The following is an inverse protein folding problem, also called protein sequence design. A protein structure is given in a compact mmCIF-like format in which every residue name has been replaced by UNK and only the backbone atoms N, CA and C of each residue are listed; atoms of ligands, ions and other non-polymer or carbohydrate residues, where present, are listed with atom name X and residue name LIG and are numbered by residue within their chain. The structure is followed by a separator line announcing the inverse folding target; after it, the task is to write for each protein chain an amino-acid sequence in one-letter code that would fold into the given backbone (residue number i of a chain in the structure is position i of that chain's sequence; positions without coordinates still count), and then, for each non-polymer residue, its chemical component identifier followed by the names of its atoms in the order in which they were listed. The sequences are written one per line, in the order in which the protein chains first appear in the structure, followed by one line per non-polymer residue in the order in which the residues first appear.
data_IF_858315236369
#
_entry.id   IF_858315236369
#
_cell.length_a   1.000
_cell.length_b   1.000
_cell.length_c   1.000
_cell.angle_alpha   90.00
_cell.angle_beta   90.00
_cell.angle_gamma   90.00
#
_symmetry.space_group_name_H-M   'P 1'
#
loop_
_entity.id
_entity.type
_entity.pdbx_description
1 polymer ?
#
# COMPACT_ATOMS: atom_id res chain seq x y z
N UNK A 1 -0.49 2.55 11.16
CA UNK A 1 0.41 1.92 11.32
C UNK A 1 0.37 0.97 12.19
N UNK A 2 1.01 -0.24 11.99
CA UNK A 2 0.92 -1.42 13.09
C UNK A 2 1.86 -1.40 14.29
N UNK A 3 1.18 -1.79 14.77
CA UNK A 3 1.78 -1.05 16.78
C UNK A 3 2.74 -2.42 17.11
N UNK A 4 3.17 -3.36 16.22
CA UNK A 4 4.46 -4.42 16.80
C UNK A 4 5.40 -3.80 15.63
N UNK A 5 5.17 -3.64 14.63
CA UNK A 5 5.91 -3.48 13.84
C UNK A 5 6.12 -1.52 13.53
N UNK A 6 7.38 -1.18 13.73
CA UNK A 6 7.16 0.30 13.41
C UNK A 6 7.21 0.31 11.98
N UNK A 7 7.97 -0.51 11.17
CA UNK A 7 9.03 -0.53 9.61
C UNK A 7 7.40 -0.84 8.66
N UNK A 8 6.11 -0.86 9.21
CA UNK A 8 5.01 -1.82 8.78
C UNK A 8 3.81 -0.31 8.46
N UNK A 9 3.54 -0.19 7.63
CA UNK A 9 2.12 0.61 7.30
C UNK A 9 0.92 -0.04 6.69
N UNK A 10 -0.45 0.33 7.05
CA UNK A 10 -1.27 0.05 5.54
C UNK A 10 -1.89 1.05 4.64
N UNK A 11 -2.52 0.69 3.95
CA UNK A 11 -3.89 1.80 3.61
C UNK A 11 -4.56 1.23 2.57
N UNK A 12 -5.92 1.44 2.77
CA UNK A 12 -7.44 1.10 1.86
C UNK A 12 -6.67 1.50 0.35
N UNK A 13 -7.08 0.26 -0.40
CA UNK A 13 -7.68 0.53 -1.98
C UNK A 13 -9.09 0.59 -2.10
N UNK A 14 -9.68 1.04 -3.32
CA UNK A 14 -10.75 1.11 -3.49
C UNK A 14 -11.75 -0.10 -4.35
N UNK A 15 -10.69 -1.19 -4.49
CA UNK A 15 -10.93 -2.39 -5.38
C UNK A 15 -9.97 -3.22 -5.50
N UNK A 16 -10.27 -4.40 -5.37
CA UNK A 16 -9.91 -5.65 -5.16
C UNK A 16 -9.29 -5.67 -6.83
N UNK A 17 -7.92 -5.79 -6.24
CA UNK A 17 -6.62 -5.90 -7.48
C UNK A 17 -6.11 -7.21 -7.41
N UNK A 18 -5.98 -7.95 -8.53
CA UNK A 18 -5.47 -9.19 -8.53
C UNK A 18 -4.00 -9.73 -8.31
N UNK A 19 -3.39 -10.69 -7.86
CA UNK A 19 -1.86 -10.48 -7.75
C UNK A 19 -1.20 -9.79 -9.25
N UNK A 20 -1.67 -10.18 -10.53
CA UNK A 20 -1.08 -9.53 -11.59
C UNK A 20 -1.19 -8.50 -11.52
N UNK A 21 -2.45 -7.38 -11.63
CA UNK A 21 -2.83 -5.82 -11.51
C UNK A 21 -1.86 -5.64 -10.32
N UNK A 22 -1.86 -6.12 -9.19
CA UNK A 22 -1.21 -5.31 -8.16
C UNK A 22 0.29 -5.49 -8.05
N UNK A 23 0.73 -6.15 -8.83
CA UNK A 23 2.74 -6.45 -9.39
C UNK A 23 2.76 -5.23 -10.75
N UNK A 24 2.12 -5.33 -11.42
CA UNK A 24 2.29 -3.98 -12.22
C UNK A 24 1.49 -2.62 -11.70
N UNK A 25 0.84 -2.21 -10.99
CA UNK A 25 0.79 -1.40 -10.28
C UNK A 25 1.81 -0.90 -9.26
N UNK A 26 2.04 -1.87 -8.24
CA UNK A 26 3.22 -1.84 -7.51
C UNK A 26 4.67 -1.53 -8.19
N UNK A 27 5.27 -1.71 -9.52
CA UNK A 27 5.79 -1.82 -10.03
C UNK A 27 5.61 -0.20 -10.92
N UNK A 28 4.80 0.19 -11.16
CA UNK A 28 4.60 1.60 -11.75
C UNK A 28 4.75 2.43 -10.54
N UNK A 29 4.03 2.20 -9.61
CA UNK A 29 4.45 3.40 -8.30
C UNK A 29 6.08 3.39 -8.07
N UNK A 30 6.58 2.25 -7.84
CA UNK A 30 8.14 2.08 -7.98
C UNK A 30 8.95 2.82 -8.70
N UNK A 31 8.49 2.87 -9.85
CA UNK A 31 9.25 3.89 -10.99
C UNK A 31 9.45 5.35 -10.38
N UNK A 32 8.58 5.50 -9.40
CA UNK A 32 8.73 7.59 -9.01
C UNK A 32 9.92 7.36 -7.85
N UNK A 33 10.72 7.81 -8.37
CA UNK A 33 12.36 7.91 -7.27
C UNK A 33 12.07 8.31 -6.06
N UNK A 34 11.67 9.56 -5.77
CA UNK A 34 11.04 9.85 -4.38
C UNK A 34 10.38 8.80 -3.66
N UNK A 35 9.84 7.95 -4.36
CA UNK A 35 9.09 6.77 -3.45
C UNK A 35 10.08 5.30 -3.30
N UNK A 36 11.04 5.71 -3.87
CA UNK A 36 11.87 4.00 -4.12
C UNK A 36 12.53 3.37 -2.79
N UNK A 37 12.35 2.20 -2.47
CA UNK A 37 12.90 1.23 -1.80
C UNK A 37 11.65 0.97 -0.85
N UNK A 38 10.61 0.38 -1.30
CA UNK A 38 9.83 -0.27 -0.28
C UNK A 38 9.16 -1.47 -0.72
N UNK A 39 8.82 -2.56 0.14
CA UNK A 39 8.05 -4.06 -0.21
C UNK A 39 6.38 -3.44 -0.02
N UNK A 40 6.06 -4.55 -0.87
CA UNK A 40 4.15 -4.23 -0.46
C UNK A 40 3.64 -5.39 -0.96
N UNK A 41 2.63 -5.54 -0.06
CA UNK A 41 1.71 -7.07 0.08
C UNK A 41 0.21 -6.90 -0.05
N UNK A 42 -0.24 -7.36 -0.88
CA UNK A 42 -1.99 -7.21 -0.72
C UNK A 42 -2.72 -7.54 1.00
N UNK A 43 -3.58 -7.19 1.48
CA UNK A 43 -3.82 -7.69 2.36
C UNK A 43 -5.38 -7.22 2.40
N UNK A 44 -5.95 -8.08 3.40
CA UNK A 44 -7.21 -7.96 3.61
C UNK A 44 -7.97 -7.47 5.22
N UNK A 45 -8.77 -6.68 5.64
CA UNK A 45 -9.52 -6.50 6.71
C UNK A 45 -10.80 -6.72 6.81
N UNK A 46 -11.68 -7.46 7.30
CA UNK A 46 -12.46 -7.74 7.54
C UNK A 46 -13.47 -7.35 8.90
N UNK A 47 -13.98 -5.89 8.61
CA UNK A 47 -14.78 -5.22 9.48
C UNK A 47 -16.22 -4.97 8.90
N UNK A 48 -17.11 -4.49 9.98
CA UNK A 48 -18.92 -4.58 9.38
C UNK A 48 -19.14 -5.07 8.61
N UNK A 49 -19.04 -6.21 8.65
CA UNK A 49 -19.40 -7.26 7.57
C UNK A 49 -19.06 -7.10 5.91
N UNK A 50 -17.66 -6.17 6.16
CA UNK A 50 -17.32 -6.10 4.72
C UNK A 50 -16.16 -6.54 4.45
N UNK A 51 -15.61 -7.08 3.47
CA UNK A 51 -14.11 -7.41 3.24
C UNK A 51 -13.44 -6.05 2.62
N UNK A 52 -12.49 -5.31 3.34
CA UNK A 52 -11.70 -4.12 2.91
C UNK A 52 -10.40 -4.62 2.41
N UNK A 53 -10.09 -4.32 1.28
CA UNK A 53 -8.85 -4.36 0.27
C UNK A 53 -7.77 -3.57 1.10
N UNK A 54 -6.40 -3.99 1.51
CA UNK A 54 -5.51 -3.18 1.60
C UNK A 54 -4.32 -3.32 1.04
N UNK A 55 -3.31 -2.16 1.04
CA UNK A 55 -1.75 -2.87 0.36
C UNK A 55 -0.99 -2.10 2.28
N UNK A 56 -0.13 -3.74 2.49
CA UNK A 56 0.74 -3.48 3.22
C UNK A 56 2.06 -2.77 2.54
N UNK A 57 2.69 -2.10 3.31
CA UNK A 57 4.04 -1.44 3.23
C UNK A 57 5.04 -1.53 3.94
N UNK A 58 6.24 -2.24 3.78
CA UNK A 58 7.37 -2.67 4.93
C UNK A 58 8.11 -1.52 3.92
N UNK A 59 8.84 -0.73 4.99
CA UNK A 59 9.70 0.63 4.81
C UNK A 59 10.60 0.82 5.93
N UNK A 60 11.87 1.17 6.07
CA UNK A 60 12.14 1.50 7.44
C UNK A 60 11.64 3.06 7.88
N UNK A 61 11.33 2.95 9.42
CA UNK A 61 10.78 4.04 9.95
C UNK A 61 10.08 4.42 9.50
N UNK A 62 8.57 3.62 9.47
CA UNK A 62 7.43 4.03 8.79
C UNK A 62 6.48 4.95 9.65
N UNK A 63 6.18 5.92 8.86
CA UNK A 63 5.38 7.25 9.54
C UNK A 63 3.83 7.19 8.51
N UNK A 64 3.22 8.41 8.87
CA UNK A 64 2.12 8.38 8.09
C UNK A 64 2.34 9.58 6.90
N UNK A 65 3.61 10.48 7.05
CA UNK A 65 3.96 11.02 6.25
C UNK A 65 5.03 10.79 4.93
N UNK A 66 5.40 9.07 5.59
CA UNK A 66 5.93 8.37 4.41
C UNK A 66 5.50 7.17 4.15
N UNK A 67 3.99 7.24 4.32
CA UNK A 67 2.99 6.70 3.73
C UNK A 67 2.19 6.89 2.66
N UNK A 68 1.73 8.17 2.84
CA UNK A 68 0.89 9.00 2.80
C UNK A 68 1.10 9.02 0.96
N UNK A 69 2.83 9.48 0.05
CA UNK A 69 2.99 9.54 -0.79
C UNK A 69 3.18 8.47 -1.85
N UNK A 70 3.24 7.01 -0.86
CA UNK A 70 2.63 5.55 -1.46
C UNK A 70 1.34 5.34 -1.85
N UNK A 71 0.53 6.09 -0.70
CA UNK A 71 -0.94 5.71 -1.37
C UNK A 71 -1.62 6.55 -2.37
N UNK A 72 -0.66 8.16 -2.37
CA UNK A 72 -1.63 8.67 -3.38
C UNK A 72 -1.07 8.21 -4.72
N UNK A 73 -0.43 7.93 -4.73
CA UNK A 73 0.43 7.38 -6.40
C UNK A 73 -0.26 6.26 -6.60
N UNK A 74 -0.40 5.00 -5.63
CA UNK A 74 -1.20 3.94 -5.81
C UNK A 74 -2.47 4.46 -6.04
N UNK A 75 -3.27 5.20 -5.40
CA UNK A 75 -4.55 5.40 -6.00
C UNK A 75 -4.55 6.32 -7.31
N UNK A 76 -3.98 7.42 -7.37
CA UNK A 76 -3.86 8.12 -8.68
C UNK A 76 -3.40 6.73 -10.38
N UNK A 77 -2.67 5.88 -9.92
CA UNK A 77 -2.60 4.95 -10.87
C UNK A 77 -3.96 4.12 -11.03
N UNK A 78 -4.88 3.83 -10.18
CA UNK A 78 -6.47 2.90 -10.01
C UNK A 78 -7.31 4.00 -10.88
N UNK A 79 -7.52 5.40 -10.65
CA UNK A 79 -8.27 5.87 -11.44
C UNK A 79 -8.41 5.81 -13.30
#
# INVERSE_FOLDING_TARGET
MDTVNPNVGFFEIPKYTNWADFKALTTKVKYETSILFFDAATGYLFENQQLIDLVRIYKDQMSPERIAPIRERYLKLLD
#
